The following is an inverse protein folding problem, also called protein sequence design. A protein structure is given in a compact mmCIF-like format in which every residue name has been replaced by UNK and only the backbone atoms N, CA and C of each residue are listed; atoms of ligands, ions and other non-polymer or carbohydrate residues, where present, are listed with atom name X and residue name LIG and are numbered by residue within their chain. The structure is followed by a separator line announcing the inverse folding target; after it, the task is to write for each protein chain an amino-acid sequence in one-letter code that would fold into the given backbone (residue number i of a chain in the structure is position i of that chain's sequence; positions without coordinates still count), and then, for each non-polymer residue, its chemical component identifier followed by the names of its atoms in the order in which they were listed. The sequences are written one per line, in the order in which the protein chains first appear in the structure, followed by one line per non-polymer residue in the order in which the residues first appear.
data_IF_971419794864
#
_entry.id   IF_971419794864
#
_cell.length_a   1.000
_cell.length_b   1.000
_cell.length_c   1.000
_cell.angle_alpha   90.00
_cell.angle_beta   90.00
_cell.angle_gamma   90.00
#
_symmetry.space_group_name_H-M   'P 1'
#
loop_
_entity.id
_entity.type
_entity.pdbx_description
1 polymer ?
#
# COMPACT_ATOMS: atom_id res chain seq x y z
N UNK A 1 38.30 -20.96 -25.71
CA UNK A 1 37.36 -20.16 -25.92
C UNK A 1 36.13 -20.39 -24.74
N UNK A 2 36.62 -19.59 -23.69
CA UNK A 2 35.19 -19.22 -22.93
C UNK A 2 34.26 -18.52 -22.86
N UNK A 3 32.52 -19.16 -23.23
CA UNK A 3 31.44 -18.03 -23.39
C UNK A 3 31.84 -17.48 -22.44
N UNK A 4 31.49 -16.22 -22.71
CA UNK A 4 30.64 -15.19 -21.65
C UNK A 4 29.29 -15.16 -21.68
N UNK A 5 28.55 -16.06 -21.13
CA UNK A 5 27.51 -16.20 -20.24
C UNK A 5 26.92 -14.38 -20.30
N UNK A 6 26.37 -13.27 -21.14
CA UNK A 6 25.88 -12.11 -20.65
C UNK A 6 25.12 -12.32 -20.03
N UNK A 7 24.83 -11.89 -18.32
CA UNK A 7 23.77 -11.89 -17.77
C UNK A 7 23.04 -11.09 -18.19
N UNK A 8 21.57 -11.86 -18.78
CA UNK A 8 20.31 -10.93 -18.89
C UNK A 8 20.19 -9.48 -17.48
N UNK A 9 20.76 -8.57 -18.18
CA UNK A 9 19.85 -7.38 -17.20
C UNK A 9 18.19 -7.07 -17.31
N UNK A 10 17.52 -8.05 -16.53
CA UNK A 10 16.37 -7.24 -16.44
C UNK A 10 15.88 -5.68 -16.57
N UNK A 11 15.71 -5.67 -17.29
CA UNK A 11 15.19 -4.09 -17.61
C UNK A 11 14.13 -4.04 -17.21
N UNK A 12 14.50 -2.72 -16.04
CA UNK A 12 13.81 -1.92 -14.83
C UNK A 12 12.95 -0.78 -15.62
N UNK A 13 11.88 -0.96 -15.50
CA UNK A 13 10.76 -0.13 -15.97
C UNK A 13 10.51 1.07 -14.98
N UNK A 14 10.71 2.12 -15.36
CA UNK A 14 10.22 3.55 -14.34
C UNK A 14 8.68 3.65 -14.59
N UNK A 15 7.62 3.38 -13.57
CA UNK A 15 6.30 3.71 -13.58
C UNK A 15 6.11 4.83 -12.63
N UNK A 16 7.12 5.64 -11.90
CA UNK A 16 6.44 7.13 -11.06
C UNK A 16 7.51 6.86 -9.82
N UNK A 17 7.08 7.48 -9.24
CA UNK A 17 7.33 8.27 -7.76
C UNK A 17 6.38 8.17 -6.95
N UNK A 18 7.43 8.40 -5.56
CA UNK A 18 6.48 7.88 -4.16
C UNK A 18 5.84 9.77 -4.16
N UNK A 19 4.53 9.99 -3.62
CA UNK A 19 4.02 10.82 -3.31
C UNK A 19 3.30 11.20 -2.34
N UNK A 20 3.28 9.81 -1.51
CA UNK A 20 2.76 9.83 -0.12
C UNK A 20 3.63 8.38 0.84
N UNK A 21 4.05 8.96 2.12
CA UNK A 21 4.12 8.27 2.98
C UNK A 21 3.41 7.86 4.11
N UNK A 22 2.69 7.04 4.76
CA UNK A 22 1.57 6.96 5.60
C UNK A 22 2.05 5.32 6.40
N UNK A 23 1.72 5.65 7.71
CA UNK A 23 1.29 4.57 8.71
C UNK A 23 0.31 4.27 8.63
N UNK A 24 -0.31 3.50 9.53
CA UNK A 24 -1.74 3.13 10.56
C UNK A 24 -0.70 3.25 11.77
N UNK A 25 -0.96 3.89 12.66
CA UNK A 25 -1.02 3.39 14.28
C UNK A 25 -1.72 2.34 14.94
N UNK A 26 -3.36 1.99 14.09
CA UNK A 26 -4.00 1.22 14.74
C UNK A 26 -5.17 0.69 13.77
N UNK A 27 -6.08 -0.56 14.17
CA UNK A 27 -6.86 -0.63 13.43
C UNK A 27 -8.06 0.16 12.43
N UNK A 28 -8.06 0.78 11.47
CA UNK A 28 -8.87 1.04 10.64
C UNK A 28 -9.99 1.09 10.68
N UNK A 29 -10.34 -0.48 11.20
CA UNK A 29 -11.90 -0.92 11.62
C UNK A 29 -12.27 -1.11 13.01
N UNK A 30 -13.51 -0.08 13.21
CA UNK A 30 -13.53 -0.07 14.68
C UNK A 30 -14.92 -0.24 14.92
N UNK A 31 -14.99 -0.59 16.47
CA UNK A 31 -16.47 -0.84 16.64
C UNK A 31 -16.77 -2.21 17.16
N UNK A 32 -17.82 -2.33 17.52
CA UNK A 32 -18.83 -3.93 17.36
C UNK A 32 -19.34 -4.24 15.68
N UNK A 33 -18.78 -5.54 15.54
CA UNK A 33 -20.22 -5.92 14.03
C UNK A 33 -21.39 -5.75 14.17
N UNK A 34 -21.82 -5.33 13.05
CA UNK A 34 -20.98 -4.50 12.31
C UNK A 34 -20.05 -2.96 12.43
N UNK A 35 -18.45 -3.53 12.17
CA UNK A 35 -17.53 -2.83 12.40
C UNK A 35 -17.82 -1.71 11.01
N UNK A 36 -17.19 -0.34 11.36
CA UNK A 36 -17.22 0.72 10.70
C UNK A 36 -15.22 1.03 9.99
N UNK A 37 -15.26 1.77 8.97
CA UNK A 37 -14.46 2.18 8.44
C UNK A 37 -13.58 3.65 9.15
N UNK A 38 -12.50 4.02 9.46
CA UNK A 38 -12.56 4.90 10.58
C UNK A 38 -10.61 5.18 10.23
N UNK A 39 -10.34 6.13 8.86
CA UNK A 39 -9.23 6.69 8.63
C UNK A 39 -8.36 7.42 9.62
N UNK A 40 -8.92 7.51 10.86
CA UNK A 40 -8.35 8.97 11.74
C UNK A 40 -6.91 8.17 12.03
N UNK A 41 -6.77 7.21 12.20
CA UNK A 41 -5.31 6.32 12.63
C UNK A 41 -4.16 6.11 11.60
N UNK A 42 -4.59 6.62 10.13
CA UNK A 42 -3.51 7.57 9.03
C UNK A 42 -3.12 8.39 9.61
N UNK A 43 -1.65 8.42 9.53
CA UNK A 43 -0.40 9.77 9.62
C UNK A 43 0.31 9.51 8.86
N UNK A 44 0.51 10.64 7.70
CA UNK A 44 1.66 10.89 6.85
C UNK A 44 2.83 11.16 7.84
N UNK A 45 3.83 10.39 6.74
CA UNK A 45 5.21 10.82 7.48
C UNK A 45 6.10 10.91 6.25
N UNK A 46 7.31 11.67 6.36
CA UNK A 46 7.52 12.37 5.28
C UNK A 46 9.09 11.55 4.78
N UNK A 47 9.34 10.34 5.64
CA UNK A 47 9.96 9.04 5.44
C UNK A 47 9.47 7.88 6.01
N UNK A 48 10.01 6.49 5.83
CA UNK A 48 9.89 5.23 6.12
C UNK A 48 10.80 4.54 6.61
N UNK A 49 11.32 3.59 7.28
CA UNK A 49 12.18 2.51 7.05
C UNK A 49 10.78 1.33 7.34
N UNK A 50 11.88 0.40 6.06
CA UNK A 50 11.21 -0.72 5.20
C UNK A 50 12.16 -1.86 6.21
N UNK A 51 11.96 -3.20 6.40
CA UNK A 51 12.42 -4.17 7.27
C UNK A 51 11.68 -5.60 6.95
N UNK A 52 12.04 -6.58 6.94
CA UNK A 52 11.18 -7.89 6.99
C UNK A 52 10.23 -7.54 8.14
N UNK A 53 10.40 -7.29 9.00
CA UNK A 53 9.28 -6.70 10.35
C UNK A 53 8.61 -5.84 9.98
N UNK A 54 8.29 -5.03 8.56
CA UNK A 54 7.52 -4.20 8.31
C UNK A 54 7.84 -2.98 8.19
N UNK A 55 7.38 -1.81 8.63
CA UNK A 55 7.13 -0.85 8.47
C UNK A 55 7.32 0.37 9.88
N UNK A 56 8.35 1.57 9.45
CA UNK A 56 8.67 2.20 10.50
C UNK A 56 8.06 3.52 9.90
N UNK A 57 7.57 4.40 10.23
CA UNK A 57 7.02 5.75 10.05
C UNK A 57 8.30 6.35 10.94
N UNK A 58 8.84 7.23 10.18
CA UNK A 58 9.80 8.66 10.74
C UNK A 58 9.36 9.82 10.27
N UNK A 59 8.96 10.90 11.47
CA UNK A 59 8.41 11.88 11.36
C UNK A 59 9.09 12.59 11.71
N UNK A 60 8.37 14.07 11.16
CA UNK A 60 9.44 15.33 10.92
C UNK A 60 10.44 15.82 12.44
N UNK A 61 9.44 15.44 13.52
CA UNK A 61 10.53 15.11 14.99
C UNK A 61 11.32 14.38 15.55
N UNK A 62 11.60 13.42 14.20
CA UNK A 62 12.41 12.42 14.88
C UNK A 62 11.91 11.30 15.58
N UNK A 63 10.49 11.42 15.86
CA UNK A 63 10.09 10.14 16.74
C UNK A 63 9.92 8.53 15.82
N UNK A 64 9.90 8.29 16.19
CA UNK A 64 9.40 6.65 15.47
C UNK A 64 8.26 5.86 15.74
N UNK A 65 7.56 5.95 14.62
CA UNK A 65 6.03 5.21 14.94
C UNK A 65 6.26 3.93 13.90
N UNK A 66 5.72 2.99 14.87
CA UNK A 66 5.52 1.77 14.27
C UNK A 66 3.94 1.52 13.36
N UNK A 67 3.88 0.93 12.22
CA UNK A 67 2.60 0.42 11.58
C UNK A 67 2.21 -0.54 12.00
N UNK A 68 0.59 -0.41 12.08
CA UNK A 68 -0.04 -1.95 12.49
C UNK A 68 0.44 -3.14 11.87
N UNK A 69 0.80 -3.46 10.69
CA UNK A 69 1.18 -4.53 10.28
C UNK A 69 2.86 -4.63 10.15
N UNK A 70 3.29 -4.03 10.99
CA UNK A 70 4.86 -4.24 11.90
C UNK A 70 4.97 -5.69 12.72
N UNK A 71 5.41 -6.84 12.61
CA UNK A 71 5.85 -7.33 13.45
C UNK A 71 5.62 -7.31 15.31
N UNK A 72 6.03 -6.18 15.80
CA UNK A 72 6.47 -5.63 16.84
C UNK A 72 5.26 -4.80 17.47
N UNK A 73 4.50 -4.26 15.95
CA UNK A 73 3.15 -3.68 17.31
C UNK A 73 2.14 -4.69 17.92
N UNK A 74 1.80 -3.59 18.95
CA UNK A 74 0.80 -4.17 20.08
C UNK A 74 -0.07 -5.10 19.37
N UNK A 75 -0.56 -4.39 18.66
CA UNK A 75 -1.96 -5.44 18.26
C UNK A 75 -1.74 -5.58 16.61
N UNK A 76 -0.54 -6.30 16.40
CA UNK A 76 0.47 -6.31 15.15
C UNK A 76 -1.22 -7.54 14.59
N UNK A 77 -0.91 -6.99 13.25
CA UNK A 77 -1.71 -7.50 12.03
C UNK A 77 -0.94 -8.36 10.79
N UNK A 78 0.08 -8.37 10.96
CA UNK A 78 1.27 -8.73 10.18
C UNK A 78 0.64 -10.48 10.42
N UNK A 79 0.89 -10.98 8.86
CA UNK A 79 0.39 -12.30 8.49
C UNK A 79 1.27 -12.91 7.86
N UNK A 80 2.09 -13.65 8.99
CA UNK A 80 3.10 -14.41 7.72
C UNK A 80 4.18 -13.49 7.79
N UNK A 81 4.15 -12.03 7.40
CA UNK A 81 4.82 -11.27 6.50
C UNK A 81 4.62 -10.77 5.34
N UNK A 82 3.59 -11.34 4.75
CA UNK A 82 2.82 -11.38 3.37
C UNK A 82 2.51 -9.53 3.54
N UNK A 83 1.94 -8.73 4.18
CA UNK A 83 1.38 -7.68 4.47
C UNK A 83 2.02 -6.28 5.29
N UNK A 84 3.37 -6.57 5.32
CA UNK A 84 4.25 -5.48 6.35
C UNK A 84 4.49 -4.52 5.52
N UNK A 85 4.21 -4.27 3.90
CA UNK A 85 4.59 -2.83 3.71
C UNK A 85 2.98 -2.98 2.64
N UNK A 86 2.31 -2.18 2.04
CA UNK A 86 1.81 -1.97 0.82
C UNK A 86 1.41 -0.66 -0.01
N UNK A 87 1.05 -0.82 -0.78
CA UNK A 87 1.44 0.13 -2.01
C UNK A 87 0.14 0.53 -2.92
N UNK A 88 -0.54 1.64 -3.17
CA UNK A 88 -1.03 1.84 -3.87
C UNK A 88 -0.75 3.45 -5.03
N UNK A 89 -1.89 3.03 -6.15
CA UNK A 89 -1.38 4.28 -7.23
C UNK A 89 -2.54 5.37 -7.19
N UNK A 90 -2.05 6.28 -7.40
CA UNK A 90 -2.70 7.75 -7.79
C UNK A 90 -3.72 7.04 -9.26
N UNK A 91 -3.81 6.81 -10.02
CA UNK A 91 -5.25 6.71 -10.61
C UNK A 91 -5.88 5.28 -10.35
N UNK A 92 -5.79 4.94 -9.30
CA UNK A 92 -6.93 3.94 -8.70
C UNK A 92 -7.35 4.35 -8.01
N UNK A 93 -7.02 5.89 -6.97
CA UNK A 93 -8.09 6.96 -6.23
C UNK A 93 -8.44 7.49 -7.27
N UNK A 94 -7.98 8.28 -8.46
CA UNK A 94 -8.80 8.60 -9.58
C UNK A 94 -10.12 7.80 -9.87
N UNK A 95 -9.69 6.37 -10.21
CA UNK A 95 -11.00 5.67 -10.76
C UNK A 95 -12.14 5.54 -9.44
N UNK A 96 -11.65 5.68 -8.34
CA UNK A 96 -12.62 5.36 -6.97
C UNK A 96 -13.12 6.77 -7.11
N UNK A 97 -12.81 7.64 -6.89
CA UNK A 97 -13.28 9.32 -7.04
C UNK A 97 -14.26 9.24 -7.96
N UNK A 98 -14.17 8.68 -8.94
CA UNK A 98 -15.47 8.76 -10.22
C UNK A 98 -16.25 7.53 -10.12
N UNK A 99 -16.22 6.57 -9.57
CA UNK A 99 -17.37 6.08 -8.81
C UNK A 99 -18.15 6.24 -7.79
N UNK A 100 -17.29 6.56 -6.63
CA UNK A 100 -18.07 6.47 -5.44
C UNK A 100 -17.85 8.09 -4.58
N UNK A 101 -16.95 8.62 -4.94
CA UNK A 101 -17.05 10.30 -4.47
C UNK A 101 -15.45 11.02 -4.13
N UNK A 102 -15.65 12.30 -4.07
CA UNK A 102 -14.35 12.77 -3.73
C UNK A 102 -14.31 12.98 -2.22
N UNK A 103 -15.07 12.27 -1.23
CA UNK A 103 -14.38 11.80 0.13
C UNK A 103 -13.15 10.98 -0.24
N UNK A 104 -13.01 10.00 -1.30
CA UNK A 104 -11.75 8.95 -1.29
C UNK A 104 -10.53 9.68 -1.78
N UNK A 105 -10.31 10.17 -0.98
CA UNK A 105 -8.55 11.06 -1.05
C UNK A 105 -7.63 10.18 -1.08
N UNK A 106 -6.99 10.92 -1.48
CA UNK A 106 -5.28 9.68 -1.39
C UNK A 106 -4.77 9.57 -0.49
N UNK A 107 -4.32 7.69 -0.33
CA UNK A 107 -4.23 7.44 0.80
C UNK A 107 -5.14 6.79 1.74
N UNK A 108 -6.02 6.94 2.29
CA UNK A 108 -7.45 6.81 2.61
C UNK A 108 -7.62 5.49 2.60
N UNK A 109 -7.27 4.48 1.62
CA UNK A 109 -7.39 3.22 2.06
C UNK A 109 -6.25 2.37 3.11
N UNK A 110 -5.24 3.30 3.52
CA UNK A 110 -4.45 3.10 4.33
C UNK A 110 -3.04 2.26 3.89
N UNK A 111 -2.89 2.23 2.60
CA UNK A 111 -1.79 1.79 2.15
C UNK A 111 -0.34 2.87 2.30
N UNK A 112 0.56 2.05 2.45
CA UNK A 112 1.89 2.68 3.60
C UNK A 112 2.81 3.77 2.25
N UNK A 113 2.66 3.23 0.86
CA UNK A 113 3.44 3.90 -0.30
C UNK A 113 1.82 4.34 -1.36
N UNK A 114 1.98 5.30 -1.47
CA UNK A 114 1.30 5.76 -2.92
C UNK A 114 1.98 6.60 -3.57
N UNK A 115 2.03 5.82 -4.87
CA UNK A 115 2.84 5.89 -5.70
C UNK A 115 2.18 6.76 -6.83
N UNK A 116 2.72 8.10 -7.54
CA UNK A 116 2.38 8.75 -8.74
C UNK A 116 1.95 7.92 -10.10
N UNK A 117 1.12 7.86 -10.44
CA UNK A 117 1.87 7.11 -12.24
C UNK A 117 0.41 7.64 -13.22
N UNK A 118 0.76 7.42 -14.22
CA UNK A 118 0.26 7.85 -15.64
C UNK A 118 -0.76 7.19 -15.81
N UNK A 119 -0.82 5.77 -15.67
CA UNK A 119 -1.79 4.92 -16.20
C UNK A 119 -2.06 3.73 -14.86
N UNK A 120 -3.15 2.85 -15.01
CA UNK A 120 -3.58 1.60 -13.97
C UNK A 120 -2.52 0.55 -14.38
N UNK A 121 -2.28 -0.35 -12.96
CA UNK A 121 -1.56 -1.25 -12.97
C UNK A 121 -2.32 -2.41 -12.66
N UNK A 122 -2.69 -3.30 -13.56
CA UNK A 122 -3.50 -4.24 -12.57
C UNK A 122 -2.46 -5.44 -12.15
N UNK A 123 -2.57 -6.47 -11.55
CA UNK A 123 -2.10 -7.67 -10.98
C UNK A 123 -0.81 -8.18 -11.33
N UNK A 124 -1.10 -8.32 -12.75
CA UNK A 124 -0.29 -9.30 -13.48
C UNK A 124 1.24 -8.29 -13.62
N UNK A 125 0.91 -7.22 -14.09
CA UNK A 125 2.25 -6.09 -14.30
C UNK A 125 3.04 -6.15 -12.83
N UNK A 126 2.56 -6.32 -11.62
CA UNK A 126 3.53 -6.51 -10.79
C UNK A 126 3.74 -7.70 -10.11
N UNK A 127 3.88 -8.72 -11.23
CA UNK A 127 3.60 -9.98 -10.60
C UNK A 127 5.28 -10.54 -10.29
N UNK A 128 6.43 -10.09 -10.73
CA UNK A 128 7.93 -9.98 -10.55
C UNK A 128 7.93 -9.06 -9.60
N UNK A 129 7.20 -7.98 -8.97
CA UNK A 129 7.49 -7.33 -7.95
C UNK A 129 8.03 -5.82 -8.54
N UNK A 130 8.06 -5.40 -7.62
CA UNK A 130 8.03 -3.67 -7.41
C UNK A 130 9.42 -3.19 -6.86
N UNK A 131 10.08 -2.28 -8.12
CA UNK A 131 11.76 -1.44 -7.09
C UNK A 131 11.05 -0.20 -6.77
N UNK A 132 11.67 -0.01 -5.28
CA UNK A 132 11.66 1.70 -5.29
C UNK A 132 12.70 1.76 -4.49
N UNK A 133 13.47 2.99 -4.91
CA UNK A 133 14.90 3.35 -4.45
C UNK A 133 14.70 4.14 -3.26
N UNK A 134 15.82 3.78 -2.27
CA UNK A 134 16.06 4.46 -0.90
C UNK A 134 16.39 5.45 -0.66
N UNK A 135 16.79 6.42 0.10
CA UNK A 135 17.34 7.76 0.22
C UNK A 135 19.01 7.92 -0.14
N UNK A 136 19.66 6.84 -0.71
CA UNK A 136 20.70 6.39 -1.03
C UNK A 136 20.88 5.78 -2.48
N UNK A 137 19.73 6.27 -3.04
CA UNK A 137 19.51 5.30 -4.77
C UNK A 137 19.52 4.04 -4.94
N UNK A 138 19.37 3.35 -3.66
CA UNK A 138 19.90 1.72 -4.27
C UNK A 138 18.51 1.41 -4.29
N UNK A 139 18.23 0.30 -5.01
CA UNK A 139 17.27 -0.01 -5.10
C UNK A 139 16.92 -1.53 -4.00
N UNK A 140 15.57 -1.09 -3.61
CA UNK A 140 14.68 -2.10 -2.62
C UNK A 140 13.91 -2.92 -3.28
N UNK A 141 13.88 -4.23 -3.29
CA UNK A 141 12.70 -4.99 -4.35
C UNK A 141 11.38 -5.85 -3.44
N UNK A 142 10.46 -4.68 -3.67
CA UNK A 142 8.90 -5.00 -2.85
C UNK A 142 8.46 -6.61 -3.84
N UNK A 143 8.91 -7.89 -2.91
CA UNK A 143 8.22 -9.47 -3.37
C UNK A 143 7.92 -10.27 -2.85
N UNK A 144 6.61 -10.93 -2.75
CA UNK A 144 5.90 -11.28 -3.66
C UNK A 144 4.91 -9.58 -3.41
N UNK A 145 4.08 -9.36 -4.77
CA UNK A 145 3.37 -8.24 -4.81
C UNK A 145 1.83 -8.87 -4.65
N UNK A 146 1.22 -9.08 -3.92
CA UNK A 146 -0.25 -9.41 -3.47
C UNK A 146 -1.21 -8.34 -3.45
N UNK A 147 -2.67 -8.94 -4.40
CA UNK A 147 -3.78 -8.19 -4.44
C UNK A 147 -4.16 -7.80 -2.91
N UNK A 148 -4.56 -7.01 -2.17
CA UNK A 148 -4.94 -6.09 -0.62
C UNK A 148 -6.59 -6.54 -0.93
N UNK A 149 -7.04 -7.58 -0.48
CA UNK A 149 -8.43 -7.76 -0.74
C UNK A 149 -9.00 -7.01 0.12
N UNK A 150 -10.54 -6.36 -0.61
CA UNK A 150 -11.13 -5.28 -0.55
C UNK A 150 -11.75 -6.05 0.91
N UNK A 151 -11.94 -4.75 1.86
CA UNK A 151 -13.28 -5.39 3.11
C UNK A 151 -14.56 -5.07 2.84
N UNK A 152 -15.62 -5.07 3.36
CA UNK A 152 -16.92 -4.71 3.87
C UNK A 152 -16.85 -3.24 4.59
N UNK A 153 -15.97 -3.21 5.23
CA UNK A 153 -15.79 -2.00 6.03
C UNK A 153 -15.59 -0.99 5.44
N UNK A 154 -14.53 -0.89 4.41
CA UNK A 154 -14.04 0.05 3.39
C UNK A 154 -14.94 0.58 1.92
N UNK A 155 -15.68 -0.56 1.14
CA UNK A 155 -16.60 -0.90 0.88
C UNK A 155 -17.81 0.21 1.05
N UNK A 156 -17.79 -0.24 2.45
CA UNK A 156 -19.24 0.70 2.89
C UNK A 156 -19.08 2.11 3.16
N UNK A 157 -17.99 2.44 3.42
CA UNK A 157 -17.28 3.79 3.67
C UNK A 157 -17.27 4.90 2.47
N UNK A 158 -16.86 3.64 1.37
CA UNK A 158 -16.43 4.75 -0.02
C UNK A 158 -18.24 4.73 -0.86
N UNK A 159 -19.38 3.86 -0.21
CA UNK A 159 -20.73 4.44 -0.50
C UNK A 159 -20.99 5.17 0.55
N UNK A 160 -19.81 5.71 1.05
CA UNK A 160 -20.90 6.39 2.36
C UNK A 160 -22.24 5.82 2.95
N UNK A 161 -22.22 4.35 3.02
CA UNK A 161 -23.51 3.47 3.59
C UNK A 161 -23.59 4.23 4.96
N UNK A 162 -24.88 3.94 5.25
CA UNK A 162 -25.49 4.20 6.68
C UNK A 162 -24.67 3.11 7.61
N UNK A 163 -24.52 3.99 9.02
CA UNK A 163 -23.84 3.03 9.96
C UNK A 163 -24.61 2.44 10.57
N UNK A 164 -24.61 0.82 11.14
CA UNK A 164 -25.48 0.14 11.61
C UNK A 164 -26.66 -0.78 10.70
N UNK A 165 -26.60 -0.49 9.23
CA UNK A 165 -27.68 -1.28 8.31
C UNK A 165 -26.42 -2.51 7.58
N UNK A 166 -27.33 -3.32 7.65
CA UNK A 166 -26.80 -4.64 6.65
C UNK A 166 -26.32 -4.18 5.55
N UNK A 167 -25.26 -4.24 4.84
CA UNK A 167 -24.68 -4.93 4.17
C UNK A 167 -25.41 -5.41 2.52
N UNK A 168 -25.91 -5.23 1.20
CA UNK A 168 -26.91 -5.35 0.58
C UNK A 168 -26.15 -5.58 -0.75
N UNK A 169 -26.43 -5.77 -2.07
CA UNK A 169 -26.10 -5.76 -3.50
C UNK A 169 -25.43 -4.46 -3.74
N UNK A 170 -25.41 -3.11 -3.36
CA UNK A 170 -24.67 -2.54 -3.67
C UNK A 170 -23.39 -2.52 -2.79
N UNK A 171 -22.82 -2.98 -1.81
CA UNK A 171 -21.94 -3.01 -0.99
C UNK A 171 -20.82 -4.27 -2.26
N UNK A 172 -21.54 -5.09 -2.49
CA UNK A 172 -20.66 -6.56 -3.33
C UNK A 172 -20.61 -5.78 -4.54
N UNK A 173 -21.22 -4.97 -4.69
CA UNK A 173 -20.99 -4.45 -6.46
C UNK A 173 -19.89 -3.23 -6.05
N UNK A 174 -19.56 -2.60 -5.08
CA UNK A 174 -18.55 -2.08 -4.68
C UNK A 174 -17.34 -2.95 -3.96
N UNK A 175 -17.34 -3.73 -3.18
CA UNK A 175 -16.38 -4.71 -3.30
C UNK A 175 -15.93 -5.44 -4.78
N UNK A 176 -16.54 -6.06 -5.65
CA UNK A 176 -16.15 -5.92 -6.84
C UNK A 176 -15.60 -5.23 -7.72
N UNK A 177 -15.92 -4.20 -7.44
CA UNK A 177 -15.03 -2.77 -8.17
C UNK A 177 -13.35 -2.73 -7.55
N UNK A 178 -13.68 -2.56 -6.28
CA UNK A 178 -11.99 -2.50 -5.32
C UNK A 178 -11.48 -3.59 -5.20
N UNK A 179 -11.63 -4.60 -6.07
CA UNK A 179 -10.91 -5.64 -5.85
C UNK A 179 -9.59 -5.27 -7.29
N UNK A 180 -9.21 -7.26 -7.60
CA UNK A 180 -8.43 -6.87 -8.59
C UNK A 180 -7.15 -5.48 -8.37
N UNK A 181 -6.87 -5.62 -7.18
CA UNK A 181 -5.96 -4.54 -7.24
C UNK A 181 -6.55 -2.90 -6.94
N UNK A 182 -7.37 -2.30 -7.29
CA UNK A 182 -8.09 -1.32 -7.51
C UNK A 182 -8.02 -0.83 -6.01
N UNK A 183 -8.56 -1.50 -4.77
CA UNK A 183 -7.34 -1.10 -3.09
C UNK A 183 -6.24 -0.91 -3.08
N UNK A 184 -5.54 -1.49 -4.21
CA UNK A 184 -3.90 -1.42 -3.36
C UNK A 184 -3.21 -2.71 -3.64
N UNK A 185 -2.50 -2.86 -2.85
CA UNK A 185 -1.06 -3.87 -3.17
C UNK A 185 -0.92 -4.83 -1.86
N UNK A 186 -0.66 -5.59 -1.21
CA UNK A 186 0.46 -5.62 -0.17
C UNK A 186 1.83 -6.30 -0.71
N UNK A 187 2.96 -5.98 0.04
CA UNK A 187 4.70 -6.45 -0.53
C UNK A 187 5.26 -6.69 0.56
N UNK A 188 6.18 -7.52 0.37
CA UNK A 188 7.06 -7.89 1.26
C UNK A 188 8.73 -7.49 0.84
N UNK A 189 8.83 -6.74 1.93
CA UNK A 189 10.66 -6.57 1.83
C UNK A 189 11.46 -7.30 2.75
N UNK A 190 12.46 -8.33 1.95
CA UNK A 190 13.38 -9.00 3.08
C UNK A 190 14.21 -8.86 2.88
N UNK A 191 15.22 -7.18 2.47
CA UNK A 191 16.52 -6.87 2.88
C UNK A 191 17.12 -5.95 3.85
N UNK A 192 17.81 -5.70 4.34
CA UNK A 192 18.59 -4.80 5.12
C UNK A 192 17.30 -3.85 5.67
N UNK A 193 17.26 -3.08 7.08
CA UNK A 193 16.32 -2.14 6.78
C UNK A 193 17.31 -0.72 6.02
N UNK A 194 16.04 0.06 5.46
CA UNK A 194 16.30 0.93 4.20
C UNK A 194 15.08 2.27 4.84
N UNK A 195 15.59 2.99 4.49
CA UNK A 195 14.87 4.49 4.21
C UNK A 195 14.85 4.88 2.30
N UNK A 196 12.95 4.72 2.84
CA UNK A 196 12.29 5.50 1.88
C UNK A 196 11.77 6.93 2.06
N UNK A 197 11.57 7.78 1.22
CA UNK A 197 11.50 9.35 1.35
C UNK A 197 10.01 9.81 -0.12
N UNK A 198 9.69 10.29 0.51
CA UNK A 198 8.67 10.97 -0.67
C UNK A 198 10.00 11.99 -1.57
N UNK A 199 8.70 11.47 -3.07
CA UNK A 199 10.31 11.51 -4.23
C UNK A 199 10.96 10.30 -4.74
N UNK A 200 10.93 9.16 -3.86
CA UNK A 200 11.82 8.45 -4.27
C UNK A 200 11.41 7.63 -5.61
N UNK A 201 12.01 6.90 -7.05
CA UNK A 201 11.67 6.41 -7.92
C UNK A 201 10.82 5.22 -7.75
N UNK A 202 10.06 4.78 -8.81
CA UNK A 202 9.47 3.67 -8.66
C UNK A 202 9.66 2.84 -9.56
N UNK A 203 9.94 1.44 -9.70
CA UNK A 203 10.06 0.91 -11.27
C UNK A 203 9.33 -0.49 -10.94
N UNK A 204 9.40 -1.10 -12.10
CA UNK A 204 9.00 -2.78 -12.35
C UNK A 204 10.14 -3.12 -12.17
N UNK A 205 10.30 -4.73 -11.83
CA UNK A 205 11.54 -5.61 -12.17
C UNK A 205 11.01 -6.60 -13.52
#
# INVERSE_FOLDING_TARGET
MRSGEAGKQDAVWFIGTVVRLQIQQSSLKVGVKPRRYDPLPIQSVPAMSLSASGVVGLAENGESVVDVHHREHPSSKNRGGENGTSLGFTTHYLAMRQRFGQHLRDGIAGENILIEVDRRFPAEDLANGVVVEDSGWRPLELRPVIVAAPCVEFARYALNFPDGARPDATVTEALRFLDAGMRGFYATYEGEPAVVEVGARVFLS
#
